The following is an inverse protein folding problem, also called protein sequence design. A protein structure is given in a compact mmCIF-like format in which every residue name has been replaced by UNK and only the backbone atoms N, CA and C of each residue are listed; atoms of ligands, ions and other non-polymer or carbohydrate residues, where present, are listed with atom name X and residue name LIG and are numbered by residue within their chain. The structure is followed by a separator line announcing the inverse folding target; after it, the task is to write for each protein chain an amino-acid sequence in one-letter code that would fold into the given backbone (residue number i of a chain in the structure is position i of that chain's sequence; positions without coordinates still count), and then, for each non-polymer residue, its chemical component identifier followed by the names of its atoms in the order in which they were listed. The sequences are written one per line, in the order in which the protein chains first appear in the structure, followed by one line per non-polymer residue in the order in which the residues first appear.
data_IF_970312260942
#
_entry.id   IF_970312260942
#
_cell.length_a   1.000
_cell.length_b   1.000
_cell.length_c   1.000
_cell.angle_alpha   90.00
_cell.angle_beta   90.00
_cell.angle_gamma   90.00
#
_symmetry.space_group_name_H-M   'P 1'
#
loop_
_entity.id
_entity.type
_entity.pdbx_description
1 polymer ?
#
# COMPACT_ATOMS: atom_id res chain seq x y z
N UNK A 1 -0.07 9.65 4.42
CA UNK A 1 -0.12 10.21 2.93
C UNK A 1 -0.77 8.74 1.70
N UNK A 2 -0.08 7.61 1.84
CA UNK A 2 -0.94 7.05 0.56
C UNK A 2 -1.75 6.76 0.95
N UNK A 3 -2.19 6.29 2.59
CA UNK A 3 -4.14 6.00 2.18
C UNK A 3 -4.71 6.96 2.08
N UNK A 4 -4.56 8.36 1.79
CA UNK A 4 -5.27 9.19 0.70
C UNK A 4 -5.45 9.21 -0.10
N UNK A 5 -4.10 8.45 -1.26
CA UNK A 5 -3.67 8.73 -2.36
C UNK A 5 -5.05 7.63 -2.78
N UNK A 6 -4.95 6.22 -2.08
CA UNK A 6 -5.72 5.39 -2.46
C UNK A 6 -7.22 5.79 -2.30
N UNK A 7 -7.66 6.10 -1.57
CA UNK A 7 -9.03 7.15 -1.42
C UNK A 7 -9.59 7.94 -1.97
N UNK A 8 -8.11 8.52 -2.59
CA UNK A 8 -9.01 9.41 -3.82
C UNK A 8 -9.19 8.60 -4.99
N UNK A 9 -8.50 8.02 -5.23
CA UNK A 9 -8.99 6.81 -5.87
C UNK A 9 -9.95 6.11 -6.15
N UNK A 10 -10.81 5.94 -4.55
CA UNK A 10 -12.05 5.54 -4.64
C UNK A 10 -13.19 6.50 -4.80
N UNK A 11 -12.54 7.71 -4.20
CA UNK A 11 -13.53 8.90 -4.10
C UNK A 11 -13.83 9.32 -5.95
N UNK A 12 -12.64 9.19 -6.53
CA UNK A 12 -12.77 9.89 -8.22
C UNK A 12 -13.89 8.89 -8.81
N UNK A 13 -13.70 7.43 -8.39
CA UNK A 13 -14.61 6.29 -8.96
C UNK A 13 -16.37 6.91 -8.39
N UNK A 14 -16.67 7.07 -7.38
CA UNK A 14 -17.64 7.86 -6.76
C UNK A 14 -17.78 8.98 -7.34
N UNK A 15 -17.46 9.82 -7.45
CA UNK A 15 -17.66 10.79 -8.21
C UNK A 15 -17.77 10.54 -9.78
N UNK A 16 -17.38 9.85 -10.54
CA UNK A 16 -16.92 9.31 -11.87
C UNK A 16 -18.86 8.84 -11.95
N UNK A 17 -19.10 7.41 -10.98
CA UNK A 17 -20.49 7.24 -10.64
C UNK A 17 -21.44 7.89 -10.69
N UNK A 18 -21.20 9.26 -10.29
CA UNK A 18 -22.17 10.32 -9.74
C UNK A 18 -22.95 10.95 -10.60
N UNK A 19 -21.65 11.84 -11.46
CA UNK A 19 -21.44 12.47 -12.57
C UNK A 19 -22.30 11.93 -13.46
N UNK A 20 -22.04 10.44 -13.74
CA UNK A 20 -22.81 9.30 -14.52
C UNK A 20 -24.00 9.57 -14.44
N UNK A 21 -24.41 8.75 -12.91
CA UNK A 21 -26.00 9.18 -12.37
C UNK A 21 -26.98 9.87 -13.05
N UNK A 22 -26.61 11.14 -13.35
CA UNK A 22 -27.70 12.48 -13.72
C UNK A 22 -27.64 12.17 -15.03
N UNK A 23 -29.12 11.62 -15.38
CA UNK A 23 -29.45 11.67 -16.60
C UNK A 23 -30.03 13.09 -17.37
N UNK A 24 -29.62 13.91 -16.63
CA UNK A 24 -29.77 14.96 -17.05
C UNK A 24 -28.99 16.09 -16.19
N UNK A 25 -27.32 16.31 -16.96
CA UNK A 25 -26.49 16.69 -16.26
C UNK A 25 -26.84 18.41 -15.99
N UNK A 26 -27.34 18.55 -15.18
CA UNK A 26 -27.91 20.26 -14.98
C UNK A 26 -26.56 20.78 -13.99
N UNK A 27 -25.22 21.19 -14.06
CA UNK A 27 -24.16 21.80 -13.66
C UNK A 27 -24.84 22.08 -12.48
N UNK A 28 -25.55 23.00 -11.82
CA UNK A 28 -26.25 23.64 -10.52
C UNK A 28 -26.45 22.41 -9.54
N UNK A 29 -27.18 21.57 -10.11
CA UNK A 29 -27.75 20.60 -9.12
C UNK A 29 -26.65 19.67 -8.58
N UNK A 30 -25.88 19.36 -9.86
CA UNK A 30 -24.20 18.75 -9.77
C UNK A 30 -23.26 19.61 -8.35
N UNK A 31 -23.47 21.06 -9.26
CA UNK A 31 -22.45 21.75 -7.98
C UNK A 31 -22.66 21.52 -6.85
N UNK A 32 -23.97 21.84 -6.12
CA UNK A 32 -25.11 21.54 -5.13
C UNK A 32 -24.66 20.16 -4.27
N UNK A 33 -24.83 19.17 -4.97
CA UNK A 33 -25.21 17.66 -4.65
C UNK A 33 -23.60 17.11 -4.22
N UNK A 34 -22.23 17.53 -5.17
CA UNK A 34 -21.48 16.96 -5.29
C UNK A 34 -20.13 17.54 -4.64
N UNK A 35 -20.33 18.85 -5.32
CA UNK A 35 -19.44 20.39 -5.01
C UNK A 35 -19.20 19.95 -3.38
N UNK A 36 -19.83 20.12 -2.23
CA UNK A 36 -19.63 20.26 -0.56
C UNK A 36 -19.22 18.88 -0.32
N UNK A 37 -19.60 17.95 -0.98
CA UNK A 37 -18.38 16.49 -0.74
C UNK A 37 -16.85 17.02 -0.98
N UNK A 38 -16.83 16.90 -2.62
CA UNK A 38 -15.41 17.38 -3.05
C UNK A 38 -15.01 18.38 -2.18
N UNK A 39 -15.27 19.21 -2.17
CA UNK A 39 -14.44 20.48 -0.97
C UNK A 39 -14.25 19.84 -0.03
N UNK A 40 -14.79 19.21 0.79
CA UNK A 40 -14.74 18.92 2.29
C UNK A 40 -13.83 18.04 2.20
N UNK A 41 -13.92 16.89 1.37
CA UNK A 41 -12.46 15.66 1.24
C UNK A 41 -11.42 16.44 0.60
N UNK A 42 -11.13 17.49 -0.35
CA UNK A 42 -10.40 17.69 -1.15
C UNK A 42 -9.50 19.00 -0.23
N UNK A 43 -10.45 19.81 0.70
CA UNK A 43 -9.44 20.58 1.45
C UNK A 43 -9.21 19.64 2.75
N UNK A 44 -9.35 18.54 3.52
CA UNK A 44 -8.85 18.13 4.10
C UNK A 44 -7.93 17.24 3.76
N UNK A 45 -7.81 16.44 2.85
CA UNK A 45 -6.98 15.92 1.72
C UNK A 45 -4.97 17.13 1.52
N UNK A 46 -6.05 17.79 1.09
CA UNK A 46 -5.20 19.15 0.72
C UNK A 46 -4.14 19.30 1.99
N UNK A 47 -4.74 19.27 3.11
CA UNK A 47 -4.32 19.45 4.68
C UNK A 47 -3.15 18.81 4.59
N UNK A 48 -3.36 17.72 4.39
CA UNK A 48 -2.52 16.43 5.02
C UNK A 48 -1.53 16.15 3.57
N UNK A 49 -2.18 16.69 2.41
CA UNK A 49 -0.82 16.28 1.09
C UNK A 49 -0.05 17.24 0.43
N UNK A 50 -0.43 18.65 1.00
CA UNK A 50 0.30 19.68 0.50
C UNK A 50 2.02 19.38 1.05
N UNK A 51 1.87 19.04 2.44
CA UNK A 51 3.65 19.04 3.37
C UNK A 51 4.07 17.94 2.27
N UNK A 52 3.07 17.12 2.39
CA UNK A 52 4.05 15.85 1.94
C UNK A 52 4.55 16.10 -0.31
N UNK A 53 3.56 16.42 -0.77
CA UNK A 53 4.17 16.90 -2.25
C UNK A 53 5.54 18.04 -2.14
N UNK A 54 5.19 18.48 -1.58
CA UNK A 54 6.65 19.94 -0.84
C UNK A 54 8.07 19.01 -0.59
N UNK A 55 7.61 18.57 0.15
CA UNK A 55 8.61 17.26 0.51
C UNK A 55 8.89 16.43 -0.70
N UNK A 56 8.16 15.90 -1.54
CA UNK A 56 8.40 15.47 -2.27
C UNK A 56 9.27 16.09 -3.73
N UNK A 57 9.10 17.27 -3.65
CA UNK A 57 9.43 18.27 -4.92
C UNK A 57 10.66 18.30 -4.37
N UNK A 58 10.80 19.01 -3.31
CA UNK A 58 12.04 19.47 -2.73
C UNK A 58 13.60 18.36 -2.52
N UNK A 59 12.90 17.24 -2.10
CA UNK A 59 13.77 15.83 -2.11
C UNK A 59 14.14 14.78 -3.38
N UNK A 60 13.09 15.60 -4.34
CA UNK A 60 12.81 14.55 -5.34
C UNK A 60 12.22 13.15 -5.27
N UNK A 61 11.35 13.19 -4.49
CA UNK A 61 10.61 11.44 -4.22
C UNK A 61 9.92 11.15 -4.99
N UNK A 62 10.84 10.14 -6.01
CA UNK A 62 10.20 9.58 -6.91
C UNK A 62 10.74 7.82 -6.76
N UNK A 63 9.51 6.97 -6.32
CA UNK A 63 10.17 5.53 -6.90
C UNK A 63 9.87 5.12 -8.24
N UNK A 64 11.13 4.06 -8.75
CA UNK A 64 11.05 3.44 -9.60
C UNK A 64 10.16 2.46 -10.06
N UNK A 65 9.74 2.20 -10.80
CA UNK A 65 8.28 0.82 -11.28
C UNK A 65 9.18 -0.51 -10.93
N UNK A 66 9.98 -0.54 -11.01
CA UNK A 66 10.56 -1.77 -10.25
C UNK A 66 10.82 -1.76 -8.83
N UNK A 67 11.20 -1.17 -8.10
CA UNK A 67 10.78 -0.76 -6.80
C UNK A 67 9.08 -1.21 -6.23
N UNK A 68 8.53 0.12 -6.98
CA UNK A 68 6.87 -0.37 -6.50
C UNK A 68 6.81 -1.75 -7.35
N UNK A 69 7.11 -2.23 -8.47
CA UNK A 69 7.05 -3.81 -8.42
C UNK A 69 7.42 -5.04 -7.81
N UNK A 70 7.83 -4.85 -6.68
CA UNK A 70 8.84 -5.56 -5.89
C UNK A 70 7.68 -5.70 -4.59
N UNK A 71 6.71 -4.40 -3.84
CA UNK A 71 5.97 -5.15 -3.30
C UNK A 71 4.33 -4.84 -3.94
N UNK A 72 4.25 -4.91 -4.86
CA UNK A 72 2.84 -5.75 -5.64
C UNK A 72 2.37 -6.96 -4.83
N UNK A 73 1.17 -7.05 -4.35
CA UNK A 73 0.53 -8.24 -4.01
C UNK A 73 0.50 -10.00 -4.61
N UNK A 74 1.16 -10.67 -4.41
CA UNK A 74 1.33 -11.80 -5.25
C UNK A 74 -0.46 -12.35 -5.06
N UNK A 75 -1.04 -12.82 -6.10
CA UNK A 75 -2.25 -13.31 -5.83
C UNK A 75 -2.24 -14.40 -5.46
N UNK A 76 -1.73 -15.19 -5.10
CA UNK A 76 -1.58 -16.30 -3.62
C UNK A 76 -1.87 -15.62 -1.83
N UNK A 77 -1.70 -14.81 -1.80
CA UNK A 77 -1.70 -14.21 -0.52
C UNK A 77 -3.23 -13.67 -0.49
N UNK A 78 -3.76 -13.60 -1.63
CA UNK A 78 -5.66 -13.09 -1.67
C UNK A 78 -6.29 -14.44 -0.98
N UNK A 79 -5.28 -15.55 -0.94
CA UNK A 79 -5.80 -16.89 -0.43
C UNK A 79 -4.82 -17.42 1.15
N UNK A 80 -4.24 -16.47 1.57
CA UNK A 80 -4.14 -16.46 2.77
C UNK A 80 -5.19 -16.49 3.98
N UNK A 81 -5.36 -16.83 5.03
CA UNK A 81 -6.37 -16.39 5.78
C UNK A 81 -5.38 -15.84 6.94
N UNK A 82 -6.29 -14.90 7.84
CA UNK A 82 -5.59 -14.49 8.90
C UNK A 82 -5.35 -15.18 9.80
N UNK A 83 -4.48 -14.26 10.58
CA UNK A 83 -3.45 -15.49 11.42
C UNK A 83 -4.50 -15.18 13.10
N UNK A 84 -5.10 -16.66 12.61
CA UNK A 84 -6.47 -16.75 13.64
C UNK A 84 -5.81 -18.35 14.06
N UNK A 85 -6.35 -19.08 15.52
CA UNK A 85 -5.86 -20.03 15.62
C UNK A 85 -6.11 -21.05 14.89
N UNK A 86 -7.04 -21.49 14.49
CA UNK A 86 -7.58 -22.64 13.64
C UNK A 86 -7.18 -22.49 12.34
N UNK A 87 -6.71 -21.61 11.68
CA UNK A 87 -6.68 -21.46 10.37
C UNK A 87 -5.19 -20.65 9.78
N UNK A 88 -4.41 -20.12 10.58
CA UNK A 88 -3.49 -19.06 10.42
C UNK A 88 -2.10 -20.36 10.19
N UNK A 89 -2.05 -21.85 10.73
CA UNK A 89 -0.97 -22.85 10.21
C UNK A 89 -1.16 -22.86 8.61
N UNK A 90 -2.23 -23.24 8.38
CA UNK A 90 -2.66 -23.89 7.15
C UNK A 90 -2.34 -23.33 5.88
N UNK A 91 -2.17 -21.53 6.58
CA UNK A 91 -2.14 -20.75 4.62
C UNK A 91 -0.89 -19.65 5.24
N UNK A 92 0.14 -19.77 5.98
CA UNK A 92 0.72 -18.71 6.98
C UNK A 92 1.93 -18.68 5.39
N UNK A 93 2.49 -19.75 4.94
CA UNK A 93 3.37 -20.19 3.96
C UNK A 93 2.71 -19.19 2.76
N UNK A 94 1.37 -18.55 2.59
CA UNK A 94 0.81 -17.49 1.30
C UNK A 94 0.85 -16.07 1.66
N UNK A 95 1.54 -15.71 2.49
CA UNK A 95 1.44 -14.54 2.94
C UNK A 95 2.46 -14.05 2.94
N UNK A 96 2.19 -12.42 2.27
CA UNK A 96 3.25 -11.07 1.92
C UNK A 96 4.12 -10.66 2.66
N UNK A 97 5.23 -9.97 2.41
CA UNK A 97 6.18 -9.62 3.39
C UNK A 97 5.63 -8.48 3.91
N UNK A 98 5.02 -7.85 3.81
CA UNK A 98 3.59 -6.87 4.24
C UNK A 98 2.27 -7.10 5.11
N UNK A 99 3.07 -8.73 5.08
CA UNK A 99 1.52 -9.48 5.77
C UNK A 99 0.73 -10.15 5.08
N UNK A 100 -0.63 -10.60 5.89
CA UNK A 100 -1.61 -11.22 5.21
C UNK A 100 -2.81 -10.43 4.38
N UNK A 101 -3.04 -10.26 3.49
CA UNK A 101 -3.77 -9.05 2.67
C UNK A 101 -5.13 -10.35 2.15
N UNK A 102 -5.30 -10.83 3.52
CA UNK A 102 -6.64 -11.68 2.75
C UNK A 102 -8.32 -11.37 3.38
N UNK A 103 -8.76 -11.34 2.06
CA UNK A 103 -10.04 -10.83 1.51
C UNK A 103 -11.18 -11.81 2.89
N UNK A 104 -10.76 -12.69 3.75
CA UNK A 104 -12.01 -13.25 4.44
C UNK A 104 -12.21 -14.33 3.47
N UNK A 105 -12.79 -15.43 4.01
CA UNK A 105 -13.61 -16.68 2.97
C UNK A 105 -15.05 -15.92 2.96
N UNK A 106 -15.43 -16.21 4.36
CA UNK A 106 -17.04 -16.08 4.71
C UNK A 106 -17.51 -14.61 4.19
N UNK A 107 -16.83 -13.36 3.93
CA UNK A 107 -17.49 -12.25 3.01
C UNK A 107 -17.43 -12.63 1.14
N UNK A 108 -16.04 -13.34 0.98
CA UNK A 108 -15.87 -13.18 -0.21
C UNK A 108 -17.44 -15.04 -0.75
N UNK A 109 -17.24 -15.55 -0.10
CA UNK A 109 -18.61 -16.61 -0.31
C UNK A 109 -19.73 -16.18 -0.60
N UNK A 110 -20.41 -15.56 0.28
CA UNK A 110 -21.46 -14.72 1.04
C UNK A 110 -21.60 -13.72 -0.39
N UNK A 111 -20.63 -12.83 -0.81
CA UNK A 111 -20.48 -12.03 -1.73
C UNK A 111 -21.21 -12.75 -2.95
N UNK A 112 -20.08 -14.10 -3.37
CA UNK A 112 -20.62 -15.12 -4.56
C UNK A 112 -21.71 -15.49 -4.26
N UNK A 113 -22.14 -16.05 -3.56
CA UNK A 113 -23.39 -16.50 -3.58
C UNK A 113 -24.68 -15.66 -3.69
N UNK A 114 -24.59 -14.77 -3.06
CA UNK A 114 -25.33 -13.59 -4.04
C UNK A 114 -25.73 -13.05 -5.18
N UNK A 115 -24.53 -12.92 -5.60
CA UNK A 115 -24.39 -12.69 -6.76
C UNK A 115 -24.77 -13.44 -7.97
N UNK A 116 -24.89 -14.98 -7.37
CA UNK A 116 -25.60 -16.01 -8.23
C UNK A 116 -27.17 -16.21 -8.06
N UNK A 117 -27.52 -15.52 -6.80
CA UNK A 117 -28.81 -15.22 -6.79
C UNK A 117 -29.69 -14.44 -7.15
N UNK A 118 -28.91 -13.32 -7.09
CA UNK A 118 -29.53 -11.94 -7.89
C UNK A 118 -29.65 -12.39 -9.37
N UNK A 119 -28.38 -13.08 -9.74
CA UNK A 119 -28.31 -13.53 -11.23
C UNK A 119 -30.12 -14.41 -11.56
N UNK A 120 -30.34 -14.99 -10.72
CA UNK A 120 -31.55 -15.72 -11.27
C UNK A 120 -32.92 -15.54 -10.70
N UNK A 121 -32.43 -14.41 -10.15
CA UNK A 121 -34.36 -13.24 -10.10
C UNK A 121 -34.22 -12.35 -11.17
N UNK A 122 -33.29 -11.69 -11.98
CA UNK A 122 -32.51 -10.94 -13.12
C UNK A 122 -32.85 -11.80 -13.95
N UNK A 123 -34.28 -11.70 -14.39
CA UNK A 123 -34.25 -12.81 -15.86
C UNK A 123 -32.97 -11.80 -16.57
N UNK A 124 -32.10 -12.82 -17.42
CA UNK A 124 -31.33 -11.89 -18.49
C UNK A 124 -32.19 -12.11 -19.92
N UNK A 125 -33.13 -11.42 -19.60
CA UNK A 125 -33.71 -10.39 -21.03
C UNK A 125 -32.21 -10.03 -21.74
N UNK A 126 -31.45 -10.62 -23.04
CA UNK A 126 -29.97 -10.79 -23.21
C UNK A 126 -29.78 -9.38 -23.61
N UNK A 127 -28.78 -8.44 -22.78
CA UNK A 127 -28.96 -6.97 -23.20
C UNK A 127 -27.69 -6.51 -23.32
N UNK A 128 -26.52 -7.58 -24.31
CA UNK A 128 -25.78 -7.48 -24.70
C UNK A 128 -25.55 -7.36 -26.34
N UNK A 129 -24.58 -5.93 -26.60
CA UNK A 129 -24.66 -5.93 -27.72
C UNK A 129 -23.57 -7.38 -28.05
N UNK A 130 -24.35 -7.68 -29.10
CA UNK A 130 -24.12 -9.32 -29.97
C UNK A 130 -22.36 -9.00 -29.73
N UNK A 131 -21.92 -8.00 -30.35
CA UNK A 131 -20.70 -7.67 -30.37
C UNK A 131 -19.38 -8.02 -29.54
N UNK A 132 -19.67 -7.78 -28.10
CA UNK A 132 -19.02 -7.45 -27.11
C UNK A 132 -18.95 -9.04 -26.36
N UNK A 133 -19.83 -9.80 -27.05
CA UNK A 133 -19.83 -10.73 -26.09
C UNK A 133 -19.29 -12.24 -27.21
N UNK A 134 -19.10 -11.44 -28.27
CA UNK A 134 -18.56 -12.42 -29.50
C UNK A 134 -17.17 -12.00 -29.26
N UNK A 135 -16.55 -10.42 -28.80
CA UNK A 135 -15.67 -10.39 -28.86
C UNK A 135 -14.67 -10.87 -27.65
N UNK A 136 -15.34 -10.59 -26.50
CA UNK A 136 -15.00 -11.53 -25.40
C UNK A 136 -14.73 -12.92 -25.25
N UNK A 137 -15.58 -13.39 -26.27
CA UNK A 137 -15.51 -14.86 -26.34
C UNK A 137 -14.13 -15.50 -27.04
N UNK A 138 -14.41 -14.34 -27.92
CA UNK A 138 -12.77 -14.43 -29.56
C UNK A 138 -11.69 -13.97 -28.05
N UNK A 139 -11.52 -12.94 -27.56
CA UNK A 139 -10.23 -13.32 -27.02
C UNK A 139 -10.51 -14.11 -25.81
N UNK A 140 -11.25 -14.70 -25.35
CA UNK A 140 -10.81 -16.02 -24.24
C UNK A 140 -10.62 -16.79 -25.29
N UNK A 141 -11.18 -17.30 -26.20
CA UNK A 141 -10.70 -18.34 -27.01
C UNK A 141 -9.54 -18.01 -27.51
N UNK A 142 -9.01 -17.26 -28.27
CA UNK A 142 -7.68 -16.13 -28.84
C UNK A 142 -6.01 -16.58 -27.53
N UNK A 143 -6.89 -15.88 -25.90
CA UNK A 143 -6.20 -16.51 -25.00
C UNK A 143 -5.59 -17.51 -25.34
N UNK A 144 -6.61 -18.15 -24.80
CA UNK A 144 -6.20 -19.91 -24.53
C UNK A 144 -5.71 -21.08 -25.98
N UNK A 145 -5.59 -19.92 -27.22
CA UNK A 145 -4.93 -20.71 -28.26
C UNK A 145 -3.35 -20.17 -27.77
N UNK A 146 -3.48 -18.75 -27.78
CA UNK A 146 -1.84 -18.24 -27.89
C UNK A 146 -1.41 -18.83 -26.50
N UNK A 147 -2.25 -18.99 -25.45
CA UNK A 147 -1.57 -19.96 -24.43
C UNK A 147 -0.75 -21.18 -24.82
N UNK A 148 -1.48 -21.87 -25.55
CA UNK A 148 -0.90 -22.97 -26.15
C UNK A 148 0.20 -23.11 -27.14
N UNK A 149 0.01 -22.08 -27.55
CA UNK A 149 1.10 -21.99 -28.90
C UNK A 149 2.24 -20.73 -28.19
N UNK A 150 2.19 -20.40 -26.58
CA UNK A 150 3.37 -19.86 -26.28
C UNK A 150 4.61 -20.00 -26.47
N UNK A 151 4.92 -21.57 -26.59
CA UNK A 151 6.26 -22.40 -26.93
C UNK A 151 7.22 -21.71 -28.02
N UNK A 152 5.88 -21.78 -29.06
CA UNK A 152 6.44 -21.58 -30.64
C UNK A 152 6.07 -20.35 -30.96
N UNK A 153 5.93 -19.13 -30.05
CA UNK A 153 5.59 -17.80 -29.82
C UNK A 153 6.75 -17.34 -29.77
N UNK A 154 7.23 -17.84 -28.15
CA UNK A 154 8.73 -17.60 -27.19
C UNK A 154 9.51 -17.76 -28.65
N UNK A 155 10.05 -18.89 -29.07
CA UNK A 155 10.90 -19.78 -30.28
C UNK A 155 11.13 -18.20 -31.39
N UNK A 156 9.98 -18.30 -32.38
CA UNK A 156 9.62 -16.95 -33.07
C UNK A 156 10.39 -15.67 -32.64
N UNK A 157 9.62 -15.53 -31.43
CA UNK A 157 10.07 -13.92 -31.31
C UNK A 157 11.33 -13.60 -30.47
N UNK A 158 12.15 -15.20 -30.32
CA UNK A 158 13.52 -15.00 -29.91
C UNK A 158 14.01 -14.97 -31.12
N UNK A 159 13.82 -15.54 -32.02
CA UNK A 159 14.68 -15.51 -33.47
C UNK A 159 14.51 -13.74 -34.05
N UNK A 160 13.63 -13.27 -33.85
CA UNK A 160 13.04 -11.75 -34.56
C UNK A 160 14.09 -10.82 -33.66
N UNK A 161 13.62 -10.96 -32.11
CA UNK A 161 14.25 -10.26 -30.96
C UNK A 161 14.85 -11.17 -29.84
N UNK A 162 16.22 -10.87 -29.89
CA UNK A 162 17.16 -11.95 -28.93
C UNK A 162 16.62 -11.42 -27.48
N UNK A 163 16.36 -10.56 -27.38
CA UNK A 163 16.04 -9.60 -25.92
C UNK A 163 14.45 -10.49 -25.08
N UNK A 164 13.68 -10.53 -26.18
CA UNK A 164 12.53 -11.86 -25.90
C UNK A 164 12.76 -13.00 -25.25
N UNK A 165 13.87 -13.32 -25.57
CA UNK A 165 14.53 -14.64 -24.48
C UNK A 165 14.63 -13.91 -23.12
N UNK A 166 14.89 -12.82 -23.35
CA UNK A 166 15.33 -12.42 -21.77
C UNK A 166 14.49 -11.98 -20.67
N UNK A 167 13.19 -11.17 -21.40
CA UNK A 167 12.11 -11.32 -20.77
C UNK A 167 10.71 -12.32 -21.12
N UNK A 168 10.70 -13.41 -21.02
CA UNK A 168 9.86 -14.11 -20.59
C UNK A 168 8.13 -13.40 -20.47
N UNK A 169 8.35 -12.70 -19.34
CA UNK A 169 6.78 -12.06 -19.01
C UNK A 169 6.30 -11.09 -20.06
N UNK A 170 6.89 -11.07 -21.30
CA UNK A 170 6.46 -9.61 -22.16
C UNK A 170 5.62 -10.84 -23.21
N UNK A 171 5.61 -11.96 -23.04
CA UNK A 171 4.69 -13.23 -24.20
C UNK A 171 3.76 -13.39 -23.53
N UNK A 172 3.34 -13.76 -22.30
CA UNK A 172 2.78 -13.52 -21.36
C UNK A 172 2.17 -12.78 -21.01
N UNK A 173 2.37 -11.41 -21.16
CA UNK A 173 1.71 -10.06 -21.00
C UNK A 173 0.99 -9.80 -22.29
N UNK A 174 1.45 -10.10 -23.60
CA UNK A 174 0.62 -9.85 -24.77
C UNK A 174 -0.26 -10.83 -25.14
N UNK A 175 -0.07 -11.81 -23.98
CA UNK A 175 -1.23 -13.02 -24.70
C UNK A 175 -2.09 -12.84 -23.33
N UNK A 176 -2.01 -12.30 -22.17
CA UNK A 176 -2.87 -12.26 -21.33
C UNK A 176 -3.70 -10.70 -21.17
N UNK A 177 -3.09 -9.84 -21.21
CA UNK A 177 -3.39 -8.49 -21.69
C UNK A 177 -4.54 -7.81 -22.20
N UNK A 178 -4.93 -8.65 -23.34
CA UNK A 178 -6.47 -8.21 -24.24
C UNK A 178 -7.15 -8.94 -23.31
N UNK A 179 -7.06 -10.37 -22.84
CA UNK A 179 -7.74 -10.65 -21.61
C UNK A 179 -8.27 -9.56 -20.45
N UNK A 180 -7.06 -9.47 -19.94
CA UNK A 180 -7.61 -8.35 -18.90
C UNK A 180 -8.54 -7.64 -18.65
N UNK A 181 -7.57 -6.70 -19.99
CA UNK A 181 -8.05 -5.30 -20.76
C UNK A 181 -9.68 -5.59 -20.90
N UNK A 182 -9.94 -6.75 -21.89
CA UNK A 182 -11.47 -7.18 -22.24
C UNK A 182 -12.11 -7.81 -20.78
N UNK A 183 -11.94 -8.26 -19.94
CA UNK A 183 -12.55 -9.11 -18.93
C UNK A 183 -12.87 -7.70 -17.81
N UNK A 184 -11.89 -6.74 -18.04
CA UNK A 184 -11.68 -5.43 -17.44
C UNK A 184 -13.02 -4.78 -17.90
N UNK A 185 -12.68 -4.48 -18.76
CA UNK A 185 -13.89 -3.70 -19.78
C UNK A 185 -15.09 -4.26 -19.54
N UNK A 186 -15.43 -5.38 -20.35
CA UNK A 186 -16.22 -6.25 -19.75
C UNK A 186 -17.35 -5.75 -18.14
N UNK A 187 -16.27 -6.30 -17.56
CA UNK A 187 -16.84 -6.05 -16.34
C UNK A 187 -17.03 -4.57 -15.99
N UNK A 188 -16.71 -3.13 -16.91
CA UNK A 188 -16.73 -1.83 -16.43
C UNK A 188 -17.90 -1.38 -17.52
N UNK A 189 -18.29 -1.79 -18.73
CA UNK A 189 -19.01 -1.62 -19.66
C UNK A 189 -20.34 -2.30 -19.94
N UNK A 190 -20.65 -3.69 -18.82
CA UNK A 190 -21.65 -4.16 -18.76
C UNK A 190 -22.75 -3.22 -18.08
N UNK A 191 -24.01 -3.40 -18.70
CA UNK A 191 -25.28 -2.61 -17.83
C UNK A 191 -25.45 -2.61 -16.48
N UNK A 192 -24.95 -3.69 -16.09
CA UNK A 192 -24.54 -3.77 -14.57
C UNK A 192 -23.79 -1.87 -13.81
N UNK A 193 -22.97 -1.98 -14.62
CA UNK A 193 -22.13 -0.41 -14.41
C UNK A 193 -22.89 0.88 -14.26
N UNK A 194 -24.02 0.15 -15.20
CA UNK A 194 -24.89 1.49 -15.63
C UNK A 194 -26.40 0.96 -14.89
N UNK A 195 -25.90 -0.08 -14.11
CA UNK A 195 -27.40 -0.14 -13.22
C UNK A 195 -26.77 0.31 -11.80
N UNK A 196 -25.45 0.25 -11.58
CA UNK A 196 -25.34 1.47 -10.24
C UNK A 196 -25.55 2.49 -11.03
N UNK A 197 -25.22 3.34 -11.84
CA UNK A 197 -25.41 4.72 -12.40
C UNK A 197 -27.31 5.28 -12.00
N UNK A 198 -27.90 4.22 -11.74
CA UNK A 198 -29.19 4.94 -11.86
C UNK A 198 -30.19 5.40 -10.61
N UNK A 199 -29.13 5.45 -9.57
CA UNK A 199 -29.31 5.83 -8.35
C UNK A 199 -29.68 4.92 -7.53
N UNK A 200 -29.24 5.39 -5.72
CA UNK A 200 -28.89 4.74 -4.90
C UNK A 200 -29.89 3.89 -4.15
N UNK A 201 -30.45 3.00 -4.59
CA UNK A 201 -31.15 1.50 -4.21
C UNK A 201 -30.33 0.79 -3.27
N UNK A 202 -31.13 -0.08 -2.58
CA UNK A 202 -29.85 -1.29 -1.59
C UNK A 202 -29.22 -2.18 -2.59
N UNK A 203 -29.85 -2.51 -3.90
CA UNK A 203 -29.04 -3.31 -4.43
C UNK A 203 -28.19 -3.03 -5.32
N UNK A 204 -27.80 -1.58 -5.67
CA UNK A 204 -26.80 -0.57 -5.95
C UNK A 204 -25.55 -0.19 -5.04
N UNK A 205 -26.13 0.03 -4.14
CA UNK A 205 -25.02 -0.19 -2.58
C UNK A 205 -23.86 -1.41 -2.74
N UNK A 206 -24.64 -2.47 -2.80
CA UNK A 206 -23.74 -3.79 -2.79
C UNK A 206 -22.64 -3.67 -4.41
N UNK A 207 -23.00 -3.54 -5.22
CA UNK A 207 -22.32 -2.91 -6.63
C UNK A 207 -21.62 -2.35 -6.30
N UNK A 208 -21.62 -0.90 -5.74
CA UNK A 208 -20.29 -0.11 -5.36
C UNK A 208 -19.05 -0.71 -4.70
N UNK A 209 -19.81 -1.00 -3.57
CA UNK A 209 -18.68 -1.62 -2.64
C UNK A 209 -18.08 -2.71 -3.16
N UNK A 210 -18.75 -3.40 -4.21
CA UNK A 210 -17.97 -4.96 -4.85
C UNK A 210 -17.22 -3.84 -5.87
N UNK A 211 -17.33 -3.43 -6.70
CA UNK A 211 -16.51 -2.33 -7.15
C UNK A 211 -15.05 -1.78 -6.27
N UNK A 212 -15.47 -1.04 -5.18
CA UNK A 212 -14.91 -0.82 -4.84
C UNK A 212 -13.69 -1.59 -3.97
N UNK A 213 -14.10 -3.48 -3.89
CA UNK A 213 -13.11 -4.18 -2.96
C UNK A 213 -12.30 -4.96 -4.58
N UNK A 214 -13.05 -4.91 -6.12
CA UNK A 214 -12.33 -5.31 -7.16
C UNK A 214 -11.34 -3.83 -7.73
N UNK A 215 -11.43 -2.78 -7.77
CA UNK A 215 -10.24 -1.96 -7.68
C UNK A 215 -9.45 -2.10 -6.92
N UNK A 216 -9.95 -1.75 -5.86
CA UNK A 216 -8.71 -2.06 -4.63
C UNK A 216 -7.68 -3.49 -4.78
N UNK A 217 -8.00 -4.66 -5.31
CA UNK A 217 -7.72 -5.89 -5.67
C UNK A 217 -6.73 -5.60 -6.88
N UNK A 218 -7.62 -5.30 -7.94
CA UNK A 218 -6.24 -4.76 -9.47
C UNK A 218 -5.32 -4.33 -8.96
N UNK A 219 -5.26 -2.83 -8.30
CA UNK A 219 -4.06 -2.20 -8.13
C UNK A 219 -3.61 -2.58 -6.98
N UNK A 220 -3.93 -3.56 -5.89
CA UNK A 220 -2.93 -3.91 -5.20
C UNK A 220 -1.95 -5.09 -5.58
N UNK A 221 -2.61 -5.20 -6.78
CA UNK A 221 -0.90 -6.40 -7.63
C UNK A 221 0.12 -5.37 -7.82
N UNK A 222 -0.11 -4.56 -7.85
CA UNK A 222 0.47 -3.33 -8.60
C UNK A 222 1.34 -3.53 -10.03
N UNK A 223 2.08 -2.83 -10.49
CA UNK A 223 2.70 -3.12 -12.12
C UNK A 223 2.53 -4.32 -12.33
N UNK A 224 3.39 -5.12 -11.81
CA UNK A 224 3.79 -6.08 -11.95
C UNK A 224 2.47 -7.61 -11.54
N UNK A 225 1.64 -8.43 -12.15
CA UNK A 225 1.08 -9.64 -11.35
C UNK A 225 1.86 -10.60 -11.12
N UNK A 226 1.99 -11.44 -9.62
CA UNK A 226 2.68 -12.38 -9.26
C UNK A 226 1.36 -13.48 -8.97
N UNK A 227 2.10 -14.76 -8.48
CA UNK A 227 1.25 -15.49 -8.36
C UNK A 227 2.29 -16.10 -7.12
N UNK A 228 3.37 -15.92 -6.79
CA UNK A 228 3.54 -16.66 -5.50
C UNK A 228 5.25 -15.87 -5.07
N UNK A 229 5.32 -15.21 -4.36
CA UNK A 229 6.96 -14.77 -3.77
C UNK A 229 7.10 -13.35 -4.90
N UNK A 230 8.29 -13.86 -5.25
CA UNK A 230 8.62 -13.18 -6.77
C UNK A 230 8.36 -13.87 -7.95
N UNK A 231 7.75 -14.80 -8.60
CA UNK A 231 7.16 -15.12 -9.24
C UNK A 231 6.07 -14.56 -10.45
N UNK A 232 6.57 -14.01 -11.52
CA UNK A 232 5.93 -12.55 -12.08
C UNK A 232 5.80 -13.92 -13.32
N UNK A 233 4.08 -13.35 -13.31
CA UNK A 233 3.16 -14.02 -14.36
C UNK A 233 3.23 -12.85 -15.14
N UNK A 234 2.93 -11.50 -15.60
CA UNK A 234 2.57 -10.45 -16.35
C UNK A 234 2.77 -9.17 -15.90
N UNK A 235 2.72 -8.20 -16.60
CA UNK A 235 2.54 -6.86 -16.46
C UNK A 235 0.88 -6.48 -15.73
N UNK A 236 0.91 -5.89 -14.94
CA UNK A 236 -0.73 -5.35 -14.87
C UNK A 236 -0.72 -3.57 -15.87
N UNK A 237 -1.42 -4.14 -16.82
CA UNK A 237 -1.50 -2.80 -17.29
C UNK A 237 -2.70 -1.92 -16.48
N UNK A 238 -3.23 -2.27 -15.90
CA UNK A 238 -3.90 -1.41 -15.34
C UNK A 238 -2.89 -0.50 -14.36
N UNK A 239 -2.45 -1.65 -13.72
CA UNK A 239 -1.64 -0.89 -12.25
C UNK A 239 -0.42 -0.12 -13.03
N UNK A 240 -0.30 -0.41 -13.96
CA UNK A 240 1.35 0.54 -14.92
C UNK A 240 0.69 1.73 -15.26
N UNK A 241 -0.56 1.59 -15.54
CA UNK A 241 -1.31 2.71 -16.46
C UNK A 241 -1.55 4.11 -15.31
N UNK A 242 -1.71 3.43 -14.04
CA UNK A 242 -2.01 4.53 -12.54
C UNK A 242 -0.83 4.90 -12.27
N UNK A 243 -0.05 3.73 -12.40
CA UNK A 243 1.27 4.49 -12.15
C UNK A 243 2.31 5.13 -12.57
N UNK A 244 2.19 5.43 -13.85
CA UNK A 244 2.27 6.85 -14.98
C UNK A 244 1.27 7.70 -14.93
N UNK A 245 0.07 7.98 -14.82
CA UNK A 245 -1.13 8.92 -15.35
C UNK A 245 -1.69 9.05 -13.50
N UNK A 246 -2.00 8.51 -12.77
CA UNK A 246 -2.48 8.75 -11.17
C UNK A 246 -1.84 9.51 -10.10
N UNK A 247 -1.42 11.03 -10.09
CA UNK A 247 -0.49 11.36 -8.83
C UNK A 247 -0.69 10.81 -7.91
N UNK A 248 1.02 10.51 -7.80
CA UNK A 248 1.43 10.64 -6.15
C UNK A 248 1.48 9.34 -6.39
N UNK A 249 0.71 8.21 -7.11
CA UNK A 249 1.11 6.27 -7.06
C UNK A 249 2.64 6.30 -7.08
N UNK A 250 3.15 6.89 -7.75
CA UNK A 250 4.87 6.83 -8.06
C UNK A 250 5.39 7.25 -6.68
N UNK A 251 4.79 7.82 -5.90
CA UNK A 251 5.43 7.80 -4.14
C UNK A 251 4.91 7.32 -3.26
N UNK A 252 4.37 5.85 -4.36
CA UNK A 252 3.98 4.72 -3.18
C UNK A 252 4.80 3.34 -3.42
N UNK A 253 5.46 2.80 -1.98
CA UNK A 253 6.29 1.73 -2.17
C UNK A 253 5.53 0.37 -2.25
N UNK A 254 4.65 0.34 -1.02
CA UNK A 254 4.03 -1.03 -1.13
C UNK A 254 2.53 -0.84 -1.61
N UNK A 255 2.21 -1.25 -2.69
CA UNK A 255 0.36 -1.05 -3.69
C UNK A 255 -0.09 -1.68 -3.00
N UNK A 256 0.54 -3.02 -2.26
CA UNK A 256 -0.27 -3.86 -2.11
C UNK A 256 -1.17 -3.36 -0.47
N UNK A 257 -0.71 -2.26 0.18
CA UNK A 257 -1.47 -2.25 0.99
C UNK A 257 -3.20 -1.48 0.73
N UNK A 258 -2.95 -1.09 -0.94
CA UNK A 258 -4.58 -0.84 -1.22
C UNK A 258 -5.48 -2.03 -0.66
N UNK A 259 -4.93 -3.07 -0.66
CA UNK A 259 -5.43 -4.44 -0.17
C UNK A 259 -6.23 -3.99 1.31
N UNK A 260 -6.06 -3.54 2.16
CA UNK A 260 -6.71 -2.94 2.99
C UNK A 260 -7.82 -2.17 2.66
N UNK A 261 -8.48 -2.64 1.28
CA UNK A 261 -9.68 -1.73 1.20
C UNK A 261 -10.80 -2.74 0.64
N UNK A 262 -10.54 -3.89 0.58
CA UNK A 262 -11.02 -5.07 -0.19
C UNK A 262 -12.00 -5.41 1.04
N UNK A 263 -11.61 -5.72 2.60
CA UNK A 263 -12.42 -6.21 3.74
C UNK A 263 -13.74 -5.17 3.69
N UNK A 264 -13.59 -3.93 3.26
CA UNK A 264 -14.25 -3.06 3.39
C UNK A 264 -15.76 -3.00 2.22
N UNK A 265 -15.09 -3.14 1.17
CA UNK A 265 -16.13 -3.54 0.19
C UNK A 265 -16.80 -4.97 0.24
N UNK A 266 -15.71 -5.74 0.49
CA UNK A 266 -16.49 -7.16 0.85
C UNK A 266 -17.65 -7.09 2.12
N UNK A 267 -17.05 -6.68 3.28
CA UNK A 267 -17.93 -6.75 4.53
C UNK A 267 -19.22 -5.92 4.29
N UNK A 268 -19.26 -4.76 3.00
CA UNK A 268 -20.74 -4.33 2.93
C UNK A 268 -21.30 -5.15 2.45
N UNK A 269 -20.89 -6.19 1.16
CA UNK A 269 -21.44 -6.87 0.05
C UNK A 269 -22.01 -8.17 0.71
N UNK A 270 -21.12 -8.84 1.89
CA UNK A 270 -21.40 -9.41 2.37
C UNK A 270 -22.50 -9.48 3.39
N UNK A 271 -22.36 -8.35 4.18
CA UNK A 271 -24.18 -8.07 4.86
C UNK A 271 -25.15 -7.78 4.31
N UNK A 272 -25.17 -7.59 2.81
CA UNK A 272 -26.14 -7.23 2.43
C UNK A 272 -26.58 -8.65 1.43
N UNK A 273 -25.64 -9.52 0.96
CA UNK A 273 -25.79 -10.92 0.60
C UNK A 273 -26.27 -11.75 2.11
N UNK A 274 -25.73 -11.52 3.20
CA UNK A 274 -26.57 -12.06 4.00
C UNK A 274 -28.13 -12.25 4.45
N UNK A 275 -28.59 -10.65 4.15
CA UNK A 275 -29.85 -10.22 4.16
C UNK A 275 -30.73 -10.83 2.94
N UNK A 276 -30.09 -10.75 1.90
CA UNK A 276 -30.48 -11.36 0.38
C UNK A 276 -31.12 -13.14 0.71
N UNK A 277 -30.02 -13.74 1.08
CA UNK A 277 -29.84 -15.03 0.92
C UNK A 277 -31.00 -15.42 1.99
N UNK A 278 -31.01 -14.84 3.17
CA UNK A 278 -31.44 -14.96 4.51
C UNK A 278 -33.18 -14.97 4.21
N UNK A 279 -33.85 -13.77 3.09
CA UNK A 279 -34.87 -13.63 2.85
C UNK A 279 -35.05 -14.01 1.95
N UNK A 280 -34.26 -15.24 1.12
CA UNK A 280 -34.91 -16.11 0.17
C UNK A 280 -35.25 -17.21 0.46
N UNK A 281 -35.20 -17.78 2.03
CA UNK A 281 -35.42 -19.17 2.68
C UNK A 281 -37.09 -18.83 2.93
N UNK A 282 -37.75 -19.92 2.69
CA UNK A 282 -39.71 -19.59 3.01
C UNK A 282 -39.49 -19.95 4.88
N UNK A 283 -38.55 -20.77 5.15
CA UNK A 283 -39.03 -21.46 6.48
C UNK A 283 -38.55 -20.69 7.47
N UNK A 284 -38.57 -20.20 8.46
CA UNK A 284 -38.25 -19.68 9.45
C UNK A 284 -37.19 -20.37 9.96
N UNK A 285 -36.74 -21.79 10.24
CA UNK A 285 -36.08 -22.16 11.10
C UNK A 285 -34.75 -22.42 9.95
N UNK A 286 -34.98 -22.71 8.96
CA UNK A 286 -33.68 -22.84 7.68
C UNK A 286 -33.10 -20.98 8.60
N UNK A 287 -33.87 -19.73 7.99
CA UNK A 287 -33.32 -18.78 8.58
C UNK A 287 -32.79 -18.61 9.95
N UNK A 288 -32.99 -19.61 11.43
CA UNK A 288 -31.94 -19.30 12.60
C UNK A 288 -30.90 -20.27 12.33
N UNK A 289 -30.52 -21.59 11.25
CA UNK A 289 -29.80 -22.47 11.16
C UNK A 289 -28.58 -21.35 10.66
N UNK A 290 -29.25 -20.81 9.29
CA UNK A 290 -28.49 -19.78 8.28
C UNK A 290 -27.57 -18.52 8.96
N UNK A 291 -28.11 -18.00 10.18
CA UNK A 291 -28.03 -17.31 10.89
C UNK A 291 -26.93 -17.85 12.07
N UNK A 292 -27.11 -19.15 12.21
CA UNK A 292 -26.02 -19.86 13.49
C UNK A 292 -25.11 -20.21 12.50
N UNK A 293 -25.06 -20.58 11.50
CA UNK A 293 -24.04 -21.28 10.63
C UNK A 293 -23.49 -19.91 10.26
N UNK A 294 -24.00 -18.84 9.90
CA UNK A 294 -22.99 -18.01 9.20
C UNK A 294 -21.95 -16.96 10.86
N UNK A 295 -22.96 -16.56 11.77
CA UNK A 295 -21.93 -15.97 12.85
C UNK A 295 -20.91 -17.09 13.26
N UNK A 296 -21.06 -18.84 13.46
CA UNK A 296 -20.18 -19.06 13.74
C UNK A 296 -19.06 -19.10 13.19
N UNK A 297 -19.10 -19.16 11.32
CA UNK A 297 -18.27 -18.84 11.01
C UNK A 297 -17.27 -17.71 10.96
N UNK A 298 -18.25 -16.48 11.21
CA UNK A 298 -17.31 -15.23 11.50
C UNK A 298 -16.64 -15.79 12.58
N UNK A 299 -16.98 -16.10 13.78
CA UNK A 299 -15.90 -16.06 14.99
C UNK A 299 -15.04 -17.35 15.00
N UNK A 300 -15.16 -18.33 14.24
CA UNK A 300 -14.05 -19.19 13.77
C UNK A 300 -12.80 -18.51 12.78
N UNK A 301 -13.67 -17.42 12.43
CA UNK A 301 -12.40 -16.95 11.30
C UNK A 301 -12.04 -15.79 12.11
N UNK A 302 -12.56 -14.94 12.80
CA UNK A 302 -11.70 -14.01 13.36
C UNK A 302 -11.15 -14.08 15.39
N UNK A 303 -11.70 -14.84 15.66
CA UNK A 303 -11.05 -15.29 16.61
C UNK A 303 -10.40 -16.85 16.69
N UNK A 304 -9.53 -16.90 17.89
CA UNK A 304 -8.83 -15.95 18.11
C UNK A 304 -8.06 -15.24 17.65
N UNK A 305 -7.79 -13.54 16.76
CA UNK A 305 -7.08 -13.09 15.74
C UNK A 305 -5.30 -13.16 17.36
N UNK A 306 -4.63 -13.81 16.81
CA UNK A 306 -3.23 -13.80 17.20
C UNK A 306 -2.57 -12.63 17.75
N UNK A 307 -2.47 -12.48 18.74
CA UNK A 307 -1.67 -10.53 18.74
C UNK A 307 -2.29 -9.55 19.15
N UNK A 308 -3.83 -9.61 19.03
CA UNK A 308 -4.36 -8.85 19.15
C UNK A 308 -4.34 -7.83 20.58
N UNK A 309 -4.09 -8.18 21.80
CA UNK A 309 -4.44 -8.51 22.85
C UNK A 309 -2.85 -8.41 23.53
N UNK A 310 -1.88 -8.33 22.88
CA UNK A 310 -0.43 -7.80 23.59
C UNK A 310 -0.09 -6.36 23.16
N UNK A 311 -0.72 -5.55 24.36
CA UNK A 311 0.04 -4.13 24.54
C UNK A 311 1.44 -4.15 24.14
N UNK A 312 1.99 -3.22 23.55
CA UNK A 312 3.40 -2.93 23.50
C UNK A 312 3.67 -2.46 24.38
N UNK A 313 4.08 -2.82 25.40
CA UNK A 313 5.40 -2.45 26.81
C UNK A 313 6.35 -1.83 26.32
N UNK A 314 6.50 -0.82 26.56
CA UNK A 314 7.69 -0.35 25.74
C UNK A 314 8.17 -0.02 27.90
N UNK A 315 9.62 -0.83 27.56
CA UNK A 315 10.39 -1.03 29.20
C UNK A 315 10.66 0.22 29.36
N UNK A 316 10.07 1.11 30.43
CA UNK A 316 10.45 1.92 31.05
C UNK A 316 11.98 2.30 31.76
N UNK A 317 11.78 0.69 32.46
CA UNK A 317 13.08 0.94 33.06
C UNK A 317 14.67 0.56 32.19
N UNK A 318 14.10 0.09 30.90
CA UNK A 318 15.48 -0.08 30.01
C UNK A 318 15.66 1.85 29.03
N UNK A 319 15.26 2.68 29.23
CA UNK A 319 15.36 4.08 29.06
C UNK A 319 16.82 4.58 28.97
N UNK A 320 17.80 4.55 28.35
CA UNK A 320 19.04 4.68 28.31
C UNK A 320 19.23 6.44 28.92
N UNK A 321 20.67 6.55 30.05
CA UNK A 321 20.54 7.97 30.23
C UNK A 321 20.32 9.04 29.71
N UNK A 322 21.35 8.75 28.37
CA UNK A 322 21.86 9.62 27.38
C UNK A 322 20.43 10.23 26.85
N UNK A 323 19.55 9.23 26.10
CA UNK A 323 18.13 10.17 25.94
C UNK A 323 17.37 10.77 26.99
N UNK A 324 17.31 10.89 28.46
CA UNK A 324 17.10 11.24 29.35
C UNK A 324 17.11 12.71 29.45
N UNK A 325 18.76 12.52 29.38
CA UNK A 325 19.66 14.16 29.05
C UNK A 325 19.47 14.93 27.74
N UNK A 326 19.70 14.04 26.88
CA UNK A 326 18.83 14.67 25.86
C UNK A 326 17.66 15.73 25.52
N UNK A 327 16.71 14.57 26.25
CA UNK A 327 15.17 15.24 26.22
C UNK A 327 15.26 16.90 26.93
N UNK A 328 16.16 16.84 28.01
CA UNK A 328 16.50 18.11 28.91
C UNK A 328 17.57 19.44 28.31
N UNK A 329 18.23 18.90 27.44
CA UNK A 329 19.02 19.97 26.41
C UNK A 329 18.52 20.78 25.39
N UNK A 330 18.94 21.68 25.12
CA UNK A 330 18.70 22.76 24.19
C UNK A 330 17.84 22.12 23.11
N UNK A 331 17.04 22.65 22.19
CA UNK A 331 16.76 22.03 20.75
C UNK A 331 17.77 22.32 19.58
N UNK A 332 17.51 21.17 18.88
CA UNK A 332 18.30 21.12 17.30
C UNK A 332 18.46 20.02 17.33
N UNK A 333 19.40 19.79 16.33
CA UNK A 333 19.29 18.70 15.50
C UNK A 333 20.30 17.64 15.94
N UNK A 334 19.92 16.12 15.85
CA UNK A 334 20.91 14.90 16.34
C UNK A 334 21.02 14.06 15.01
N UNK A 335 22.19 13.88 15.35
CA UNK A 335 22.79 12.64 14.54
C UNK A 335 23.46 11.69 15.77
N UNK A 336 23.03 10.26 15.16
CA UNK A 336 23.00 8.99 16.06
C UNK A 336 24.36 8.41 15.39
N UNK A 337 25.47 8.02 15.64
CA UNK A 337 26.33 7.48 14.92
C UNK A 337 26.86 6.11 15.84
N UNK A 338 27.09 4.57 15.28
CA UNK A 338 27.24 4.71 13.76
C UNK A 338 25.45 4.47 13.12
N UNK A 339 25.99 5.32 11.44
CA UNK A 339 24.40 5.50 10.85
C UNK A 339 24.47 3.95 10.35
N UNK A 340 23.70 3.02 10.06
CA UNK A 340 23.89 1.62 9.64
C UNK A 340 23.52 1.82 8.36
N UNK A 341 24.46 0.99 7.40
CA UNK A 341 24.51 0.46 6.38
C UNK A 341 23.11 0.14 5.69
N UNK A 342 22.39 -0.33 6.29
CA UNK A 342 20.97 -0.61 6.30
C UNK A 342 20.23 0.72 6.67
N UNK A 343 18.96 0.78 5.86
CA UNK A 343 18.21 2.11 6.31
C UNK A 343 17.45 1.80 7.09
N UNK A 344 17.01 0.32 7.27
CA UNK A 344 16.25 -0.37 8.51
C UNK A 344 16.93 -0.20 9.59
N UNK A 345 18.23 -0.57 9.73
CA UNK A 345 18.92 -0.22 11.33
C UNK A 345 19.19 1.00 11.60
N UNK A 346 18.78 2.27 11.22
CA UNK A 346 18.38 2.99 12.12
C UNK A 346 17.19 3.78 12.22
N UNK A 347 15.91 2.08 12.10
CA UNK A 347 15.21 2.50 12.84
C UNK A 347 14.72 2.31 14.54
N UNK A 348 16.15 2.16 14.91
CA UNK A 348 16.21 2.31 16.64
C UNK A 348 16.58 3.62 16.65
N UNK A 349 17.19 4.55 15.88
CA UNK A 349 17.33 5.65 16.26
C UNK A 349 16.03 6.27 16.91
N UNK A 350 15.36 6.71 15.39
CA UNK A 350 14.16 6.87 15.35
C UNK A 350 12.90 6.24 16.37
N UNK A 351 13.16 5.31 16.75
CA UNK A 351 12.44 4.84 17.61
C UNK A 351 12.76 5.65 19.18
N UNK A 352 14.22 5.57 19.36
CA UNK A 352 14.94 6.64 20.11
C UNK A 352 14.72 7.78 20.17
N UNK A 353 14.27 8.29 18.86
CA UNK A 353 14.20 10.06 19.30
C UNK A 353 12.64 10.67 20.20
N UNK A 354 11.59 9.23 19.82
CA UNK A 354 10.27 9.69 20.53
C UNK A 354 10.36 10.03 22.18
N UNK A 355 11.70 9.30 22.82
CA UNK A 355 11.85 9.91 23.89
C UNK A 355 12.44 11.00 24.18
N UNK A 356 13.82 12.02 23.41
CA UNK A 356 14.21 13.16 23.58
C UNK A 356 13.29 14.30 22.33
N UNK A 357 12.50 13.63 21.97
CA UNK A 357 12.01 14.59 20.73
C UNK A 357 12.22 15.79 19.91
N UNK A 358 13.47 15.40 19.50
CA UNK A 358 14.79 16.35 18.91
C UNK A 358 14.58 15.75 17.43
N UNK A 359 14.56 16.68 16.38
CA UNK A 359 14.44 16.54 15.32
C UNK A 359 16.04 15.57 14.99
N UNK A 360 15.79 14.27 14.58
CA UNK A 360 16.54 13.69 13.83
C UNK A 360 16.93 13.39 12.46
N UNK A 361 18.60 13.40 12.11
CA UNK A 361 19.32 13.32 10.82
C UNK A 361 19.35 11.71 10.15
N UNK A 362 19.45 10.68 10.81
CA UNK A 362 19.38 9.99 10.26
C UNK A 362 18.52 8.73 10.79
N UNK A 363 17.01 9.03 10.88
CA UNK A 363 16.07 8.51 11.47
C UNK A 363 15.47 7.47 9.98
N UNK A 364 15.07 6.45 10.11
CA UNK A 364 14.14 5.89 9.51
C UNK A 364 12.93 6.48 9.20
N UNK A 365 12.75 6.52 7.89
CA UNK A 365 11.07 7.12 7.30
C UNK A 365 10.88 6.42 6.08
N UNK A 366 9.86 7.22 5.10
CA UNK A 366 9.38 6.02 3.87
C UNK A 366 10.20 6.32 2.54
N UNK A 367 11.14 7.14 2.70
CA UNK A 367 12.07 7.50 1.42
C UNK A 367 13.63 7.44 2.24
N UNK A 368 14.58 6.95 1.77
CA UNK A 368 15.80 6.94 2.14
C UNK A 368 16.44 8.04 0.83
N UNK A 369 16.78 9.31 1.68
CA UNK A 369 17.15 10.38 1.06
C UNK A 369 18.95 10.01 0.69
N UNK A 370 19.43 10.69 -0.22
CA UNK A 370 20.55 10.54 -0.95
C UNK A 370 21.78 10.98 -0.17
N UNK A 371 21.72 11.72 0.76
CA UNK A 371 22.83 12.15 1.95
C UNK A 371 22.66 10.90 2.88
N UNK A 372 21.88 10.57 3.69
CA UNK A 372 21.51 9.61 4.44
C UNK A 372 22.75 8.62 3.89
N UNK A 373 22.22 7.81 2.70
CA UNK A 373 23.09 7.32 2.05
C UNK A 373 24.88 7.60 2.11
N UNK A 374 24.91 8.76 1.64
CA UNK A 374 26.31 9.00 1.55
C UNK A 374 27.22 8.71 3.15
N UNK A 375 26.21 9.59 4.47
CA UNK A 375 26.23 9.51 5.63
C UNK A 375 26.75 8.12 5.97
N UNK A 376 25.94 7.04 5.63
CA UNK A 376 25.98 5.73 5.92
C UNK A 376 27.06 4.50 5.29
N UNK A 377 27.77 5.53 4.20
CA UNK A 377 28.99 5.14 4.20
C UNK A 377 30.87 5.15 4.39
N UNK A 378 30.18 6.48 5.34
CA UNK A 378 31.25 7.10 6.08
C UNK A 378 31.72 5.76 7.26
N UNK A 379 33.24 5.80 7.49
CA UNK A 379 33.71 4.68 8.36
C UNK A 379 34.09 5.66 9.81
N UNK A 380 34.86 6.98 9.24
CA UNK A 380 35.34 7.85 10.95
C UNK A 380 35.21 9.21 10.29
N UNK A 381 34.44 10.07 11.64
CA UNK A 381 34.42 11.30 11.30
C UNK A 381 35.18 12.40 11.88
N UNK A 382 36.88 11.67 11.56
CA UNK A 382 37.83 12.74 11.88
C UNK A 382 38.24 13.49 10.54
N UNK A 383 37.85 12.90 9.34
CA UNK A 383 38.50 13.60 8.12
C UNK A 383 37.34 15.12 8.30
N UNK A 384 38.16 16.12 7.40
CA UNK A 384 37.17 17.44 7.15
C UNK A 384 36.24 17.24 6.15
N UNK A 385 35.76 16.14 5.41
CA UNK A 385 35.13 15.65 4.53
C UNK A 385 33.67 15.42 5.32
N UNK A 386 33.81 14.48 6.33
CA UNK A 386 33.22 14.00 7.15
C UNK A 386 32.31 15.20 8.41
N UNK A 387 33.49 16.09 8.51
CA UNK A 387 33.12 17.24 9.25
C UNK A 387 31.76 18.31 8.46
N UNK A 388 32.35 18.41 7.09
CA UNK A 388 31.80 19.27 6.14
C UNK A 388 29.95 18.61 6.10
N UNK A 389 30.00 17.23 6.04
CA UNK A 389 28.93 16.38 5.89
C UNK A 389 28.02 17.14 6.93
N UNK A 390 28.47 17.00 8.24
CA UNK A 390 27.86 16.93 9.51
C UNK A 390 27.21 18.78 9.42
N UNK A 391 28.13 19.65 9.33
CA UNK A 391 27.82 20.91 9.26
C UNK A 391 27.05 21.27 8.36
N UNK A 392 27.10 20.34 6.79
CA UNK A 392 25.80 20.88 6.04
C UNK A 392 24.85 20.59 6.24
N UNK A 393 24.93 19.18 7.11
CA UNK A 393 23.14 18.59 7.92
C UNK A 393 22.79 19.67 9.15
N UNK A 394 23.47 20.62 9.50
CA UNK A 394 23.26 21.13 10.56
C UNK A 394 23.28 20.46 11.64
N UNK A 395 23.64 19.30 12.01
CA UNK A 395 24.10 18.34 13.31
C UNK A 395 24.62 19.61 14.70
N UNK A 396 23.70 19.58 15.51
CA UNK A 396 23.63 20.28 16.67
C UNK A 396 24.27 19.11 17.64
N UNK A 397 23.62 18.11 17.41
CA UNK A 397 24.26 17.02 18.90
C UNK A 397 24.66 16.06 17.92
N UNK A 398 25.91 15.56 17.89
CA UNK A 398 26.25 13.96 17.95
C UNK A 398 26.42 13.30 19.03
N UNK A 399 26.01 12.30 18.61
CA UNK A 399 25.47 11.05 19.83
C UNK A 399 26.41 9.90 19.07
N UNK A 400 27.51 9.48 19.87
CA UNK A 400 28.32 8.56 19.41
C UNK A 400 28.31 7.20 20.16
N UNK A 401 27.61 6.32 20.16
CA UNK A 401 27.32 4.64 20.68
C UNK A 401 28.83 4.03 20.46
N UNK A 402 28.61 3.12 21.26
CA UNK A 402 29.40 1.96 21.64
C UNK A 402 29.33 0.81 20.56
N UNK A 403 30.49 0.62 19.71
CA UNK A 403 30.28 -0.64 18.93
C UNK A 403 31.26 -1.52 19.25
N UNK A 404 30.88 -2.48 19.46
CA UNK A 404 32.00 -3.52 19.28
C UNK A 404 33.40 -4.12 20.79
N UNK A 405 32.30 -3.44 21.54
CA UNK A 405 32.79 -3.66 23.12
C UNK A 405 33.81 -2.10 23.60
N UNK A 406 33.85 -1.03 22.81
CA UNK A 406 34.51 0.84 23.31
C UNK A 406 33.96 1.38 21.87
N UNK A 407 33.95 2.68 22.35
CA UNK A 407 34.11 3.83 21.37
C UNK A 407 35.21 3.99 19.76
N UNK A 408 34.88 4.58 19.08
CA UNK A 408 35.72 4.55 17.68
C UNK A 408 37.03 5.51 18.41
N UNK A 409 38.11 4.71 17.65
CA UNK A 409 39.42 5.92 18.54
C UNK A 409 39.47 6.83 18.11
N UNK A 410 38.75 7.34 17.16
CA UNK A 410 38.51 8.98 16.58
C UNK A 410 37.32 9.51 17.49
N UNK A 411 36.61 9.17 18.20
CA UNK A 411 35.36 9.52 18.81
C UNK A 411 36.52 10.54 20.15
N UNK A 412 37.74 9.93 20.71
CA UNK A 412 38.30 10.13 22.03
C UNK A 412 38.66 11.59 21.41
N UNK A 413 38.66 12.33 20.48
CA UNK A 413 39.35 13.70 20.39
C UNK A 413 38.97 14.53 19.70
N UNK A 414 38.72 15.38 20.20
CA UNK A 414 37.66 17.13 19.69
C UNK A 414 37.78 17.00 18.31
N UNK A 415 36.39 16.63 17.56
CA UNK A 415 36.32 16.81 16.74
C UNK A 415 35.41 17.99 15.78
N UNK A 416 36.44 18.71 15.25
CA UNK A 416 36.63 19.99 15.03
C UNK A 416 35.58 20.51 15.56
N UNK A 417 34.57 21.46 15.80
CA UNK A 417 33.39 22.31 16.31
C UNK A 417 32.81 21.77 16.89
N UNK A 418 32.94 20.23 16.81
CA UNK A 418 31.97 19.47 17.91
C UNK A 418 33.12 19.66 19.21
N UNK A 419 32.48 19.75 20.13
CA UNK A 419 33.27 19.65 21.60
C UNK A 419 32.47 18.36 22.52
N UNK A 420 33.15 17.66 22.98
CA UNK A 420 32.62 16.54 23.84
C UNK A 420 31.81 17.01 25.13
N UNK A 421 30.73 17.13 25.79
CA UNK A 421 29.95 17.75 26.61
C UNK A 421 29.10 16.75 27.49
N UNK A 422 29.26 15.35 27.01
CA UNK A 422 28.68 14.54 28.15
C UNK A 422 29.06 13.00 27.83
N UNK A 423 29.65 12.12 28.83
CA UNK A 423 30.03 10.70 28.47
C UNK A 423 28.94 10.15 29.71
N UNK A 424 29.01 8.62 28.51
CA UNK A 424 27.79 7.80 28.94
C UNK A 424 28.21 6.63 28.87
N UNK A 425 28.14 5.73 29.74
CA UNK A 425 28.69 4.46 29.82
C UNK A 425 28.21 3.66 28.24
N UNK A 426 27.34 3.85 27.16
CA UNK A 426 27.06 3.43 26.44
C UNK A 426 27.11 4.94 25.34
N UNK A 427 27.32 5.92 25.62
CA UNK A 427 27.20 6.96 24.28
C UNK A 427 28.05 8.03 24.70
N UNK A 428 28.56 8.78 23.76
CA UNK A 428 29.93 10.53 23.89
C UNK A 428 28.58 10.93 23.14
N UNK A 429 28.23 12.12 24.06
CA UNK A 429 27.53 13.04 23.55
C UNK A 429 28.17 14.98 22.96
N UNK A 430 28.54 14.72 21.82
CA UNK A 430 29.29 16.38 21.42
C UNK A 430 28.46 17.34 20.80
N UNK A 431 28.26 18.19 21.23
CA UNK A 431 27.79 20.03 20.54
C UNK A 431 28.54 20.77 19.91
N UNK A 432 28.15 21.00 19.20
CA UNK A 432 28.60 21.75 18.00
C UNK A 432 27.53 23.10 17.75
N UNK A 433 28.22 24.72 18.42
CA UNK A 433 27.41 25.69 19.07
C UNK A 433 26.87 26.28 18.22
N UNK A 434 27.49 26.35 16.84
CA UNK A 434 27.29 26.78 16.01
C UNK A 434 26.93 26.01 14.83
N UNK A 435 26.43 25.20 14.75
CA UNK A 435 24.97 24.50 13.87
C UNK A 435 23.83 25.37 13.51
N UNK A 436 23.65 25.87 12.32
CA UNK A 436 22.48 26.04 11.86
C UNK A 436 21.54 25.63 11.78
N UNK A 437 20.79 25.55 12.66
CA UNK A 437 19.45 24.88 12.82
C UNK A 437 18.65 24.45 11.98
N UNK A 438 18.52 25.72 10.76
CA UNK A 438 18.00 25.14 9.41
C UNK A 438 18.55 24.80 8.54
N UNK A 439 18.03 23.76 7.82
CA UNK A 439 18.38 22.42 7.32
C UNK A 439 18.08 23.66 5.64
N UNK A 440 17.38 24.34 5.97
CA UNK A 440 16.76 24.86 4.16
C UNK A 440 16.55 26.14 4.52
N UNK A 441 16.54 26.81 3.37
CA UNK A 441 16.30 28.45 3.47
C UNK A 441 14.89 28.57 3.24
N UNK A 442 14.54 29.60 4.66
CA UNK A 442 13.37 29.81 4.48
C UNK A 442 12.96 30.39 3.45
N UNK A 443 11.95 29.69 2.11
CA UNK A 443 11.24 30.28 0.83
C UNK A 443 9.64 30.28 1.60
#
# INVERSE_FOLDING_TARGET
AYHGIFFSMILLLFVCILVFQQDNFRFEKFSLDAGPPILIVGMIASIYFIPYLQEAQEFGFNRSISEQSAYGAPLATFFSLPSSHFFGSWTSHLSHVDGSTSPRYLPVLLTIAALLVVRKKASIESLFNSKLKILAAGVICLTIVAWFLKPNVATLGGEIYGDLYLHPQLITTVILSPLLLVVTAYFFMTKFFRTVYLGLRSEKIFHLYFFTAMLAFVVSLGPIIKLYGNQHIMINPIGTFLYYVFPGLSSIRAVSRMSSLIPLGLGVTAGLAYMLIRESLNDPRFKKVFSFIVFTILIIEIYPAKDLNFPYKQQENQIPYEYKWLKQAQDGPVLEWPVSKSFIGDAVYLERSMIHQKKLINGYAAFEWEGRKKLSELTDLSSKRALLSLYAFGVRYLVVHRSGGGFPRWAEKNLGEFYEIKVFNNALVYLNKNAKTNFLPQN
#
